data_IF_020480177765
#
_entry.id   IF_020480177765
#
_cell.length_a   1.000
_cell.length_b   1.000
_cell.length_c   1.000
_cell.angle_alpha   90.00
_cell.angle_beta   90.00
_cell.angle_gamma   90.00
#
_symmetry.space_group_name_H-M   'P 1'
#
loop_
_entity.id
_entity.type
_entity.pdbx_description
1 polymer ?
#
# COMPACT_ATOMS: atom_id res chain seq x y z
N UNK A 1 17.93 -4.70 17.36
CA UNK A 1 17.17 -5.50 17.70
C UNK A 1 16.72 -6.95 16.63
N UNK A 2 16.47 -7.67 16.56
CA UNK A 2 16.28 -8.96 15.65
C UNK A 2 14.80 -9.45 16.43
N UNK A 3 14.20 -9.83 15.42
CA UNK A 3 13.66 -11.94 15.62
C UNK A 3 13.43 -12.49 14.66
N UNK A 4 13.33 -13.86 14.45
CA UNK A 4 13.43 -14.85 13.82
C UNK A 4 12.11 -15.34 14.05
N UNK A 5 10.71 -14.81 13.10
CA UNK A 5 9.56 -15.01 13.40
C UNK A 5 9.01 -16.63 12.91
N UNK A 6 8.37 -17.66 13.09
CA UNK A 6 8.06 -18.71 12.25
C UNK A 6 7.46 -18.49 10.97
N UNK A 7 6.37 -17.73 11.35
CA UNK A 7 5.29 -16.73 10.21
C UNK A 7 6.07 -15.95 9.17
N UNK A 8 6.81 -15.14 9.82
CA UNK A 8 6.85 -13.66 9.03
C UNK A 8 8.60 -14.32 8.98
N UNK A 9 9.35 -14.97 9.56
CA UNK A 9 10.86 -15.01 9.33
C UNK A 9 11.77 -14.07 10.12
N UNK A 10 12.92 -13.64 9.42
CA UNK A 10 13.34 -12.40 9.78
C UNK A 10 13.18 -11.42 9.83
N UNK A 11 13.40 -10.05 11.20
CA UNK A 11 12.76 -8.88 11.18
C UNK A 11 13.63 -8.14 11.71
N UNK A 12 13.65 -7.04 12.10
CA UNK A 12 14.27 -6.42 12.51
C UNK A 12 13.35 -5.03 13.38
N UNK A 13 13.87 -4.78 14.48
CA UNK A 13 13.00 -3.31 15.42
C UNK A 13 13.25 -2.04 14.56
N UNK A 14 12.37 -1.31 14.34
CA UNK A 14 12.77 0.24 13.72
C UNK A 14 11.29 1.10 13.56
N UNK A 15 10.68 1.02 14.75
CA UNK A 15 9.35 1.69 14.85
C UNK A 15 8.62 1.26 14.90
N UNK A 16 9.01 -0.54 14.24
CA UNK A 16 7.80 -1.64 14.49
C UNK A 16 9.16 -2.57 14.03
N UNK A 17 8.61 -3.69 13.41
CA UNK A 17 9.28 -4.88 12.74
C UNK A 17 8.91 -4.81 11.61
N UNK A 18 10.29 -5.23 10.84
CA UNK A 18 10.07 -4.85 9.46
C UNK A 18 11.13 -5.61 8.85
N UNK A 19 11.10 -6.03 7.32
CA UNK A 19 12.05 -6.66 6.35
C UNK A 19 11.30 -6.39 5.01
N UNK A 20 12.59 -6.47 4.46
CA UNK A 20 12.05 -6.00 2.66
C UNK A 20 11.48 -7.16 1.99
N UNK A 21 10.39 -6.89 1.06
CA UNK A 21 10.34 -7.76 0.20
C UNK A 21 10.16 -7.13 -0.77
N UNK A 22 10.39 -8.06 -2.34
CA UNK A 22 10.86 -7.73 -3.55
C UNK A 22 9.17 -8.14 -4.31
N UNK A 23 8.57 -7.12 -4.79
CA UNK A 23 7.32 -7.63 -5.67
C UNK A 23 6.96 -6.68 -6.78
N UNK A 24 6.18 -6.92 -7.47
CA UNK A 24 5.97 -6.46 -8.73
C UNK A 24 4.49 -5.99 -8.47
N UNK A 25 4.40 -4.68 -8.19
CA UNK A 25 3.45 -3.86 -8.97
C UNK A 25 2.82 -2.43 -9.24
N UNK A 26 2.37 -2.06 -9.51
CA UNK A 26 1.86 -0.78 -10.48
C UNK A 26 3.23 -1.23 -11.63
N UNK A 27 3.09 -2.30 -12.34
CA UNK A 27 3.58 -2.63 -13.70
C UNK A 27 5.47 -2.76 -13.82
N UNK A 28 5.73 -2.61 -12.17
CA UNK A 28 7.72 -2.39 -12.01
C UNK A 28 7.72 -3.39 -10.45
N UNK A 29 9.01 -3.76 -10.58
CA UNK A 29 9.25 -4.68 -9.52
C UNK A 29 10.24 -3.51 -8.65
N UNK A 30 9.53 -3.71 -7.45
CA UNK A 30 10.13 -2.71 -6.01
C UNK A 30 10.48 -3.32 -5.25
N UNK A 31 11.34 -3.11 -4.38
CA UNK A 31 11.72 -3.50 -2.64
C UNK A 31 11.04 -2.83 -2.13
N UNK A 32 9.99 -2.99 -0.88
CA UNK A 32 8.87 -2.65 -0.53
C UNK A 32 9.34 -3.07 0.98
N UNK A 33 9.29 -1.91 2.08
CA UNK A 33 9.73 -2.02 3.37
C UNK A 33 8.46 -2.92 3.93
N UNK A 34 7.93 -4.01 4.20
CA UNK A 34 6.96 -4.64 5.30
C UNK A 34 6.66 -4.61 6.85
N UNK A 35 6.11 -3.65 7.06
CA UNK A 35 6.23 -3.78 8.60
C UNK A 35 5.06 -4.31 9.18
N UNK A 36 5.14 -5.08 10.46
CA UNK A 36 4.68 -5.32 11.30
C UNK A 36 4.69 -4.84 12.27
N UNK A 37 3.04 -4.68 12.90
CA UNK A 37 2.76 -2.90 14.15
C UNK A 37 3.25 -4.37 15.06
N UNK A 38 4.00 -4.14 16.36
CA UNK A 38 3.84 -4.69 17.33
C UNK A 38 4.93 -3.63 18.80
N UNK A 39 4.85 -4.07 19.43
CA UNK A 39 6.16 -3.07 20.12
C UNK A 39 7.47 -4.42 20.66
N UNK A 40 8.00 -3.48 20.93
CA UNK A 40 9.81 -4.17 20.87
C UNK A 40 10.09 -5.52 21.44
N UNK A 41 8.39 -5.91 22.33
CA UNK A 41 8.91 -7.37 22.93
C UNK A 41 8.53 -8.56 21.72
N UNK A 42 7.83 -7.78 20.10
CA UNK A 42 8.07 -8.65 19.52
C UNK A 42 6.36 -10.07 19.44
N UNK A 43 5.38 -9.17 20.13
CA UNK A 43 4.09 -10.08 20.45
C UNK A 43 3.13 -9.25 19.16
N UNK A 44 2.62 -10.14 18.37
CA UNK A 44 2.07 -10.14 17.70
C UNK A 44 0.59 -10.83 17.51
N UNK A 45 -0.22 -10.28 16.95
CA UNK A 45 -1.82 -10.63 17.01
C UNK A 45 -1.64 -11.55 16.26
N UNK A 46 -2.60 -12.98 16.43
CA UNK A 46 -2.98 -14.31 15.56
C UNK A 46 -3.81 -13.69 14.09
N UNK A 47 -4.24 -12.55 14.28
CA UNK A 47 -4.86 -12.06 12.87
C UNK A 47 -3.77 -11.03 11.78
N UNK A 48 -2.54 -11.12 12.66
CA UNK A 48 -1.95 -10.51 11.67
C UNK A 48 -0.78 -11.64 11.07
N UNK A 49 -0.56 -12.40 11.78
CA UNK A 49 -0.21 -13.77 11.11
C UNK A 49 -0.76 -14.17 10.01
N UNK A 50 -2.08 -14.38 10.17
CA UNK A 50 -3.45 -14.69 9.45
C UNK A 50 -3.38 -13.92 7.97
N UNK A 51 -3.21 -12.34 8.14
CA UNK A 51 -3.55 -11.32 7.24
C UNK A 51 -2.32 -11.68 6.52
N UNK A 52 -0.60 -11.76 6.94
CA UNK A 52 0.13 -12.12 6.21
C UNK A 52 0.57 -13.32 5.15
N UNK A 53 0.02 -14.44 5.94
CA UNK A 53 -0.25 -15.81 4.74
C UNK A 53 -1.31 -15.78 4.05
N UNK A 54 -2.51 -15.03 3.70
CA UNK A 54 -3.63 -14.82 3.09
C UNK A 54 -2.96 -13.69 1.82
N UNK A 55 -1.94 -12.77 2.73
CA UNK A 55 -1.56 -11.76 1.44
C UNK A 55 -0.35 -12.85 0.49
N UNK A 56 0.72 -13.18 1.23
CA UNK A 56 1.47 -14.19 0.54
C UNK A 56 1.11 -15.53 -0.38
N UNK A 57 -0.38 -15.79 -0.08
CA UNK A 57 -0.75 -16.78 -0.99
C UNK A 57 -1.47 -16.24 -1.88
N UNK A 58 -1.79 -14.82 -2.16
CA UNK A 58 -2.92 -14.23 -2.80
C UNK A 58 -2.04 -13.28 -3.56
N UNK A 59 -0.87 -12.74 -3.28
CA UNK A 59 -0.22 -11.69 -3.61
C UNK A 59 -0.80 -11.05 -4.76
N UNK A 60 -0.28 -12.43 -6.27
CA UNK A 60 -0.70 -11.65 -7.27
C UNK A 60 -1.89 -11.15 -7.94
N UNK A 61 -3.22 -11.58 -7.20
CA UNK A 61 -4.91 -11.16 -7.21
C UNK A 61 -5.25 -10.28 -6.63
N UNK A 62 -4.22 -9.64 -4.97
CA UNK A 62 -4.00 -8.06 -4.58
C UNK A 62 -3.56 -7.22 -4.88
N UNK A 63 -2.42 -7.62 -5.70
CA UNK A 63 -1.42 -6.89 -6.42
C UNK A 63 -2.62 -6.38 -7.46
N UNK A 64 -3.21 -7.00 -8.38
CA UNK A 64 -4.09 -6.65 -9.57
C UNK A 64 -5.40 -5.81 -8.84
N UNK A 65 -5.91 -6.25 -7.76
CA UNK A 65 -7.03 -5.30 -7.54
C UNK A 65 -6.30 -3.84 -7.07
N UNK A 66 -5.33 -4.06 -6.74
CA UNK A 66 -4.59 -2.37 -6.25
C UNK A 66 -4.18 -2.00 -6.91
N UNK A 67 -4.22 -2.28 -8.41
CA UNK A 67 -3.38 -1.68 -10.06
C UNK A 67 -5.09 -1.46 -10.26
N UNK A 68 -5.66 -2.16 -10.17
CA UNK A 68 -7.06 -1.24 -10.75
C UNK A 68 -7.89 -0.66 -9.95
N UNK A 69 -7.53 -0.54 -8.76
CA UNK A 69 -8.67 0.79 -7.54
C UNK A 69 -8.05 2.07 -7.81
N UNK A 70 -6.14 1.90 -8.30
CA UNK A 70 -5.78 3.27 -8.07
C UNK A 70 -5.90 3.72 -9.84
N UNK A 71 -6.57 3.07 -10.52
CA UNK A 71 -6.87 3.42 -12.27
C UNK A 71 -7.43 3.60 -12.00
N UNK A 72 -9.69 3.37 -10.94
CA UNK A 72 -10.27 3.94 -11.01
C UNK A 72 -10.33 5.06 -10.30
N UNK A 73 -9.38 5.13 -9.17
CA UNK A 73 -9.45 6.04 -8.11
C UNK A 73 -8.81 7.50 -8.96
N UNK A 74 -8.07 7.33 -9.76
CA UNK A 74 -7.26 8.41 -10.51
C UNK A 74 -8.47 9.12 -11.72
N UNK A 75 -9.22 8.51 -12.29
CA UNK A 75 -10.30 8.78 -13.07
C UNK A 75 -11.34 9.23 -12.62
N UNK A 76 -11.49 8.66 -11.67
CA UNK A 76 -13.12 9.64 -10.48
C UNK A 76 -12.44 10.80 -9.63
N UNK A 77 -11.47 10.95 -9.54
CA UNK A 77 -11.23 12.01 -8.33
C UNK A 77 -9.77 12.58 -8.89
N UNK A 78 -8.99 12.74 -10.29
CA UNK A 78 -8.36 14.08 -10.19
C UNK A 78 -8.48 14.90 -10.67
N UNK A 79 -9.49 15.01 -11.06
CA UNK A 79 -10.41 16.46 -11.51
C UNK A 79 -10.50 17.33 -10.61
N UNK A 80 -10.98 16.68 -9.53
CA UNK A 80 -11.07 17.69 -7.72
C UNK A 80 -9.76 17.77 -7.16
N UNK A 81 -9.01 17.03 -7.40
CA UNK A 81 -7.73 16.59 -6.82
C UNK A 81 -7.33 18.13 -6.97
N UNK A 82 -6.89 17.91 -8.42
CA UNK A 82 -6.05 19.50 -9.42
C UNK A 82 -6.78 20.84 -9.33
N UNK A 83 -8.23 20.36 -9.10
CA UNK A 83 -8.79 21.67 -9.24
C UNK A 83 -8.29 22.93 -7.97
N UNK A 84 -7.79 22.43 -7.23
CA UNK A 84 -7.31 23.17 -5.78
C UNK A 84 -5.45 23.41 -6.69
N UNK A 85 -4.85 23.73 -7.60
CA UNK A 85 -4.11 23.55 -8.06
C UNK A 85 -3.97 25.17 -8.76
N UNK A 86 -2.61 26.06 -8.84
CA UNK A 86 -2.76 27.19 -9.31
C UNK A 86 -2.06 27.07 -10.66
N UNK A 87 -1.56 26.34 -11.30
CA UNK A 87 -0.66 26.67 -11.98
C UNK A 87 -1.52 25.55 -13.42
N UNK A 88 -1.92 26.40 -14.39
CA UNK A 88 -2.49 25.18 -15.50
C UNK A 88 -1.87 24.35 -15.64
N UNK A 89 -0.76 24.38 -16.42
CA UNK A 89 0.28 22.81 -17.33
C UNK A 89 0.41 22.42 -15.92
N UNK A 90 0.28 22.51 -14.79
CA UNK A 90 0.21 21.39 -13.84
C UNK A 90 -1.10 20.79 -14.03
N UNK A 91 -2.26 21.65 -13.90
CA UNK A 91 -3.58 20.92 -14.14
C UNK A 91 -3.65 19.59 -15.16
N UNK A 92 -3.45 20.33 -16.24
CA UNK A 92 -3.31 19.32 -17.32
C UNK A 92 -2.48 18.15 -17.42
N UNK A 93 -1.12 18.41 -16.88
CA UNK A 93 -0.33 17.44 -16.23
C UNK A 93 -0.77 16.42 -16.30
N UNK A 94 -1.55 16.24 -15.46
CA UNK A 94 -2.31 14.92 -14.44
C UNK A 94 -3.62 14.96 -15.27
N UNK A 95 -4.09 15.71 -16.03
CA UNK A 95 -5.41 15.30 -16.63
C UNK A 95 -5.56 14.74 -17.89
N UNK A 96 -3.89 15.00 -18.70
CA UNK A 96 -4.00 14.65 -19.72
C UNK A 96 -3.28 12.39 -19.50
N UNK A 97 -2.75 12.34 -18.08
CA UNK A 97 -3.20 11.02 -18.16
C UNK A 97 -4.42 10.12 -18.02
N UNK A 98 -5.27 10.90 -17.53
CA UNK A 98 -6.68 9.80 -17.81
C UNK A 98 -6.60 9.36 -19.01
N UNK A 99 -7.38 8.04 -18.82
CA UNK A 99 -7.26 6.73 -19.80
C UNK A 99 -5.97 6.24 -20.31
N UNK A 100 -4.50 6.75 -19.30
CA UNK A 100 -3.42 5.65 -19.84
C UNK A 100 -2.93 5.35 -18.27
N UNK A 101 -3.24 3.82 -18.47
CA UNK A 101 -2.51 3.35 -17.14
C UNK A 101 -1.26 3.14 -16.72
N UNK A 102 -0.35 3.04 -17.43
CA UNK A 102 1.32 3.26 -17.72
C UNK A 102 1.75 4.12 -17.15
N UNK A 103 0.90 5.52 -17.79
CA UNK A 103 1.32 6.92 -16.97
C UNK A 103 0.73 7.25 -16.01
N UNK A 104 -0.41 6.79 -15.30
CA UNK A 104 -1.06 7.01 -14.13
C UNK A 104 0.14 6.10 -13.19
N UNK A 105 0.29 4.76 -13.61
CA UNK A 105 1.07 3.78 -12.58
C UNK A 105 2.55 4.77 -12.60
N UNK A 106 3.51 5.61 -13.76
CA UNK A 106 4.33 6.18 -13.37
C UNK A 106 4.66 7.24 -12.22
N UNK A 107 3.86 8.01 -12.13
CA UNK A 107 3.21 9.02 -10.73
C UNK A 107 3.23 8.30 -9.32
N UNK A 108 3.22 6.67 -8.94
CA UNK A 108 3.23 6.29 -7.93
C UNK A 108 4.78 5.71 -7.78
N UNK A 109 4.98 5.26 -6.31
CA UNK A 109 6.18 5.32 -5.98
C UNK A 109 5.54 4.15 -4.72
N UNK A 110 5.55 2.65 -4.47
CA UNK A 110 5.16 2.29 -3.51
C UNK A 110 6.34 2.37 -2.78
N UNK A 111 5.91 2.26 -1.28
CA UNK A 111 6.78 2.56 -0.49
C UNK A 111 7.09 1.35 0.48
N UNK A 112 5.71 1.03 1.24
CA UNK A 112 5.46 0.11 2.42
C UNK A 112 4.08 -0.75 2.15
N UNK A 113 4.49 -2.03 2.94
CA UNK A 113 3.11 -2.73 3.28
C UNK A 113 2.88 -2.74 4.57
N UNK A 114 2.36 -2.62 5.12
CA UNK A 114 1.37 -2.62 6.41
C UNK A 114 0.99 -3.60 7.17
N UNK A 115 0.89 -4.42 8.35
CA UNK A 115 0.06 -5.15 8.91
C UNK A 115 0.30 -4.36 10.79
N UNK A 116 -1.29 -3.70 10.52
CA UNK A 116 -1.38 -2.93 11.58
C UNK A 116 -1.44 -4.23 12.67
N UNK A 117 -1.53 -3.48 13.73
CA UNK A 117 -2.86 -4.05 15.19
C UNK A 117 -3.79 -3.32 14.80
N UNK A 118 -5.00 -4.21 14.68
CA UNK A 118 -6.05 -4.38 14.66
C UNK A 118 -7.28 -4.41 16.07
N UNK A 119 -6.42 -4.54 16.99
CA UNK A 119 -7.15 -4.83 18.39
C UNK A 119 -8.68 -5.95 18.37
N UNK A 120 -8.88 -6.09 17.46
CA UNK A 120 -10.14 -6.85 16.69
C UNK A 120 -9.86 -8.60 16.11
N UNK A 121 -9.66 -9.24 16.41
CA UNK A 121 -9.91 -10.43 16.52
C UNK A 121 -10.29 -11.14 15.19
N UNK A 122 -11.55 -10.09 14.16
CA UNK A 122 -12.45 -10.51 13.33
C UNK A 122 -11.72 -9.91 12.49
N UNK A 123 -10.75 -9.09 13.03
CA UNK A 123 -10.01 -8.12 11.68
C UNK A 123 -9.09 -8.50 10.88
N UNK A 124 -8.72 -9.06 9.57
CA UNK A 124 -7.50 -9.03 8.81
C UNK A 124 -7.26 -7.91 8.25
N UNK A 125 -5.79 -6.98 8.36
CA UNK A 125 -5.82 -5.81 7.52
C UNK A 125 -4.18 -5.98 6.88
N UNK A 126 -4.43 -5.61 5.44
CA UNK A 126 -2.85 -5.26 5.30
C UNK A 126 -3.46 -3.73 4.36
N UNK A 127 -2.48 -2.93 4.27
CA UNK A 127 -2.37 -1.63 3.67
C UNK A 127 -0.73 -1.49 2.83
N UNK A 128 -1.32 -1.16 1.61
CA UNK A 128 -0.43 -0.77 0.93
C UNK A 128 0.06 1.14 0.88
N UNK A 129 0.78 1.63 1.09
CA UNK A 129 1.63 3.17 1.55
C UNK A 129 2.50 3.38 0.19
N UNK A 130 2.08 4.53 -0.60
CA UNK A 130 2.57 5.00 -1.24
C UNK A 130 2.98 6.55 -1.82
N UNK A 131 3.63 6.89 -2.24
CA UNK A 131 3.91 8.41 -2.46
C UNK A 131 3.28 8.36 -4.03
N UNK A 132 2.95 9.50 -4.37
CA UNK A 132 2.03 10.22 -5.77
C UNK A 132 2.82 11.40 -5.78
N UNK A 133 2.50 11.55 -7.35
CA UNK A 133 3.30 12.93 -7.55
C UNK A 133 1.77 14.09 -7.64
N UNK A 134 0.33 13.59 -7.51
CA UNK A 134 -0.19 14.42 -7.33
C UNK A 134 -0.93 14.83 -6.21
N UNK A 135 -0.26 14.37 -5.22
CA UNK A 135 -0.52 14.57 -3.52
C UNK A 135 0.98 14.07 -3.20
N UNK A 136 1.90 15.19 -3.15
CA UNK A 136 3.15 14.65 -2.52
C UNK A 136 2.89 14.58 -1.00
N UNK A 137 2.35 15.28 -0.24
CA UNK A 137 2.35 15.77 1.34
C UNK A 137 1.53 14.67 1.55
N UNK A 138 0.57 13.94 0.98
CA UNK A 138 -0.14 12.55 2.19
C UNK A 138 -0.35 11.48 1.16
N UNK A 139 0.40 11.01 -0.06
CA UNK A 139 0.46 9.82 -0.90
C UNK A 139 -0.87 9.26 -1.12
N UNK A 140 -0.79 8.08 -1.51
CA UNK A 140 -2.00 7.54 -1.43
C UNK A 140 -1.93 6.10 -0.59
N UNK A 141 -3.11 5.61 0.25
CA UNK A 141 -3.29 4.63 0.73
C UNK A 141 -3.69 3.29 0.10
N UNK A 142 -3.79 2.26 0.03
CA UNK A 142 -4.67 1.12 -0.29
C UNK A 142 -4.80 0.02 1.20
N UNK A 143 -6.15 -0.41 1.16
CA UNK A 143 -6.34 -1.46 2.52
C UNK A 143 -7.29 -2.55 1.86
N UNK A 144 -6.51 -3.42 2.23
CA UNK A 144 -7.45 -4.72 1.83
C UNK A 144 -7.79 -5.08 3.55
N UNK A 145 -9.24 -5.49 3.58
CA UNK A 145 -10.07 -5.94 5.15
C UNK A 145 -10.40 -7.34 4.75
N UNK A 146 -9.65 -8.71 5.82
CA UNK A 146 -10.11 -9.84 5.39
C UNK A 146 -10.13 -10.00 4.16
N UNK A 147 -9.13 -9.92 3.54
CA UNK A 147 -8.99 -10.30 1.88
C UNK A 147 -9.72 -9.49 0.90
N UNK A 148 -10.46 -8.36 0.96
CA UNK A 148 -11.29 -7.69 0.09
C UNK A 148 -11.05 -6.14 0.32
N UNK A 149 -10.53 -5.25 -0.61
CA UNK A 149 -10.14 -4.23 -0.99
C UNK A 149 -10.99 -3.19 -0.26
N UNK A 150 -11.24 -2.77 0.68
CA UNK A 150 -12.18 -1.73 2.07
C UNK A 150 -12.07 -0.38 1.70
N UNK A 151 -10.73 0.17 1.13
CA UNK A 151 -10.16 1.97 1.33
C UNK A 151 -9.06 1.79 0.46
N UNK A 152 -9.54 3.25 -0.58
CA UNK A 152 -8.58 3.59 -1.21
C UNK A 152 -8.36 5.33 -0.98
N UNK A 153 -7.34 5.80 -0.51
CA UNK A 153 -6.97 7.89 -0.49
C UNK A 153 -6.01 8.03 0.33
N UNK A 154 -6.17 9.16 0.12
CA UNK A 154 -4.79 10.04 1.08
C UNK A 154 -4.71 9.79 2.32
#
# INVERSE_FOLDING_TARGET
MELNHHIFGKLTFNYGWTQDMTLTIFGKEYVLEVTIDADDDGKFEVNQESAYVFFKEHQDEMIKEANAAVVSYYHNEISEIVSGYTDSNEKQFFLDKIGNEEEIFSLLKPKQIMFPLTFDETVEEVGFLCDCDWDKDNGIGIKFTNGVLSEIGP
#
